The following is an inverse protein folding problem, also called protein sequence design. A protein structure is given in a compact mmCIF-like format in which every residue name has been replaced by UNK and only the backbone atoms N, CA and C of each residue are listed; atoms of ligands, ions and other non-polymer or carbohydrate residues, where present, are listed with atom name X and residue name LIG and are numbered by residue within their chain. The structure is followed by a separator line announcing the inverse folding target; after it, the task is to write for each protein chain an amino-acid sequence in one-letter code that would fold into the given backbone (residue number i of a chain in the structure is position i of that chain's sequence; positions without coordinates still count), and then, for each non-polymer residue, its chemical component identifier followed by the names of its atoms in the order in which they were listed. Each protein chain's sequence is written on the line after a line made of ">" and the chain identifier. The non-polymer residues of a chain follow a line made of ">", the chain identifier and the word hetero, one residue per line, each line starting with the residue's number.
data_IF_188362567457
#
_entry.id   IF_188362567457
#
_cell.length_a   1.000
_cell.length_b   1.000
_cell.length_c   1.000
_cell.angle_alpha   90.00
_cell.angle_beta   90.00
_cell.angle_gamma   90.00
#
_symmetry.space_group_name_H-M   'P 1'
#
loop_
_entity.id
_entity.type
_entity.pdbx_description
1 polymer ?
#
# COMPACT_ATOMS: atom_id res chain seq x y z
N UNK A 1 -3.27 -14.65 -31.12
CA UNK A 1 -2.36 -14.96 -29.82
C UNK A 1 -2.38 -13.79 -29.47
N UNK A 2 -3.31 -13.27 -27.94
CA UNK A 2 -2.54 -12.62 -27.05
C UNK A 2 -1.31 -12.65 -26.90
N UNK A 3 -0.24 -11.58 -26.41
CA UNK A 3 0.72 -11.86 -26.40
C UNK A 3 0.81 -11.78 -24.58
N UNK A 4 0.99 -13.17 -24.02
CA UNK A 4 1.02 -13.72 -22.88
C UNK A 4 1.97 -12.17 -22.15
N UNK A 5 1.63 -11.58 -20.95
CA UNK A 5 2.64 -10.83 -20.17
C UNK A 5 3.27 -11.56 -19.63
N UNK A 6 4.60 -11.54 -19.41
CA UNK A 6 5.84 -11.89 -18.84
C UNK A 6 6.96 -11.14 -18.87
N UNK A 7 7.92 -11.64 -17.71
CA UNK A 7 9.14 -11.11 -17.55
C UNK A 7 10.39 -11.16 -17.62
N UNK A 8 10.77 -10.42 -18.80
CA UNK A 8 12.34 -10.80 -19.03
C UNK A 8 13.63 -10.56 -18.32
N UNK A 9 14.61 -11.00 -18.55
CA UNK A 9 15.99 -10.30 -18.08
C UNK A 9 16.26 -9.55 -18.06
N UNK A 10 16.21 -8.37 -19.01
CA UNK A 10 16.13 -7.30 -19.60
C UNK A 10 15.02 -5.85 -18.77
N UNK A 11 13.77 -6.51 -18.76
CA UNK A 11 13.10 -6.43 -17.39
C UNK A 11 13.32 -5.82 -15.83
N UNK A 12 13.89 -7.24 -15.55
CA UNK A 12 14.53 -7.30 -14.16
C UNK A 12 15.79 -6.35 -14.36
N UNK A 13 16.40 -6.41 -15.43
CA UNK A 13 17.86 -5.97 -15.11
C UNK A 13 17.19 -4.15 -15.25
N UNK A 14 16.19 -3.77 -15.69
CA UNK A 14 15.52 -1.93 -15.90
C UNK A 14 14.91 -1.65 -14.24
N UNK A 15 14.58 -2.86 -13.65
CA UNK A 15 13.37 -3.08 -12.65
C UNK A 15 14.27 -2.66 -11.37
N UNK A 16 15.43 -3.63 -11.70
CA UNK A 16 16.14 -3.94 -10.09
C UNK A 16 17.50 -4.11 -10.47
N UNK A 17 18.13 -3.37 -10.89
CA UNK A 17 19.31 -3.37 -11.80
C UNK A 17 20.47 -4.18 -10.64
N UNK A 18 20.53 -4.09 -9.27
CA UNK A 18 21.77 -4.61 -8.53
C UNK A 18 20.73 -6.10 -7.63
N UNK A 19 20.13 -6.61 -8.61
CA UNK A 19 19.32 -8.19 -7.69
C UNK A 19 20.36 -8.82 -7.58
N UNK A 20 20.24 -9.68 -6.86
CA UNK A 20 21.07 -10.74 -6.88
C UNK A 20 20.86 -11.73 -7.00
N UNK A 21 21.37 -12.72 -8.08
CA UNK A 21 21.53 -13.63 -8.76
C UNK A 21 20.20 -14.93 -8.38
N UNK A 22 20.01 -14.89 -6.78
CA UNK A 22 19.20 -15.66 -6.62
C UNK A 22 17.79 -15.64 -6.50
N UNK A 23 17.57 -14.41 -6.59
CA UNK A 23 16.27 -13.81 -6.32
C UNK A 23 15.85 -13.59 -8.03
N UNK A 24 17.07 -13.44 -8.96
CA UNK A 24 16.67 -13.50 -10.76
C UNK A 24 16.48 -14.31 -11.03
N UNK A 25 17.36 -15.97 -10.27
CA UNK A 25 17.36 -17.15 -10.89
C UNK A 25 16.06 -17.73 -10.18
N UNK A 26 15.66 -17.44 -9.46
CA UNK A 26 14.09 -17.94 -8.90
C UNK A 26 12.63 -17.24 -9.52
N UNK A 27 12.80 -16.01 -9.39
CA UNK A 27 11.95 -15.31 -10.34
C UNK A 27 11.59 -15.97 -11.79
N UNK A 28 12.57 -16.03 -12.86
CA UNK A 28 12.90 -16.16 -14.15
C UNK A 28 12.46 -17.82 -14.47
N UNK A 29 13.07 -18.45 -13.44
CA UNK A 29 13.32 -20.02 -13.68
C UNK A 29 11.69 -20.47 -12.99
N UNK A 30 10.99 -19.71 -12.63
CA UNK A 30 9.50 -19.94 -11.93
C UNK A 30 8.48 -18.91 -12.11
N UNK A 31 8.87 -18.18 -13.76
CA UNK A 31 7.22 -17.35 -14.07
C UNK A 31 6.04 -18.16 -14.00
N UNK A 32 6.02 -19.57 -14.63
CA UNK A 32 4.60 -20.44 -14.26
C UNK A 32 4.23 -20.21 -12.91
N UNK A 33 4.92 -20.32 -11.70
CA UNK A 33 3.99 -19.88 -10.42
C UNK A 33 3.26 -18.70 -10.67
N UNK A 34 4.16 -17.37 -11.14
CA UNK A 34 2.82 -16.11 -11.15
C UNK A 34 1.76 -16.23 -12.08
N UNK A 35 2.21 -17.17 -13.16
CA UNK A 35 0.68 -17.28 -14.14
C UNK A 35 -0.14 -18.07 -13.65
N UNK A 36 0.63 -19.07 -12.60
CA UNK A 36 -0.88 -20.48 -12.19
C UNK A 36 -1.86 -19.56 -10.96
N UNK A 37 -0.89 -18.83 -10.25
CA UNK A 37 -1.41 -17.87 -9.19
C UNK A 37 -2.36 -16.73 -9.98
N UNK A 38 -2.46 -16.04 -10.97
CA UNK A 38 -3.03 -15.02 -11.37
C UNK A 38 -2.64 -13.66 -11.76
N UNK A 39 -1.15 -13.81 -11.29
CA UNK A 39 -0.53 -12.74 -10.94
C UNK A 39 0.18 -12.36 -12.70
N UNK A 40 0.41 -13.18 -13.28
CA UNK A 40 0.48 -12.49 -14.72
C UNK A 40 -0.34 -12.17 -15.58
N UNK A 41 -2.29 -12.59 -14.86
CA UNK A 41 -3.36 -12.03 -15.79
C UNK A 41 -3.46 -10.66 -16.65
N UNK A 42 -2.57 -9.81 -15.77
CA UNK A 42 -2.61 -8.83 -16.15
C UNK A 42 -1.75 -7.13 -15.55
N UNK A 43 -1.41 -6.10 -16.35
CA UNK A 43 -0.27 -5.18 -15.77
C UNK A 43 -0.28 -5.14 -14.13
N UNK A 44 -1.47 -4.68 -13.98
CA UNK A 44 -1.89 -4.12 -12.35
C UNK A 44 -1.42 -5.37 -11.32
N UNK A 45 -1.77 -6.66 -11.15
CA UNK A 45 -1.35 -7.55 -10.31
C UNK A 45 0.38 -8.25 -10.50
N UNK A 46 0.69 -7.76 -11.70
CA UNK A 46 2.23 -8.24 -12.17
C UNK A 46 3.02 -6.69 -11.47
N UNK A 47 2.45 -5.43 -11.64
CA UNK A 47 3.39 -4.61 -11.33
C UNK A 47 3.39 -4.57 -9.55
N UNK A 48 1.46 -4.50 -8.67
CA UNK A 48 1.46 -4.30 -7.27
C UNK A 48 2.47 -5.87 -6.70
N UNK A 49 2.19 -6.66 -7.41
CA UNK A 49 3.21 -8.02 -6.71
C UNK A 49 4.80 -7.62 -6.90
N UNK A 50 5.32 -7.06 -8.22
CA UNK A 50 6.58 -6.81 -8.41
C UNK A 50 6.94 -5.52 -7.32
N UNK A 51 6.03 -4.32 -7.04
CA UNK A 51 6.05 -3.49 -5.78
C UNK A 51 6.29 -3.63 -4.21
N UNK A 52 5.69 -5.15 -3.88
CA UNK A 52 5.58 -5.53 -2.91
C UNK A 52 6.67 -6.29 -2.24
N UNK A 53 7.40 -7.44 -3.61
CA UNK A 53 8.55 -7.84 -2.78
C UNK A 53 9.76 -7.41 -3.34
N UNK A 54 9.95 -6.26 -4.24
CA UNK A 54 11.20 -5.37 -4.64
C UNK A 54 11.15 -4.24 -3.33
N UNK A 55 9.99 -4.16 -2.49
CA UNK A 55 10.00 -3.31 -1.31
C UNK A 55 10.29 -3.95 0.08
N UNK A 56 9.83 -5.94 0.04
CA UNK A 56 10.25 -6.76 1.31
C UNK A 56 11.75 -7.09 1.16
N UNK A 57 12.24 -6.75 -0.14
CA UNK A 57 13.57 -7.36 -0.21
C UNK A 57 14.88 -6.55 -0.49
N UNK A 58 14.52 -5.09 0.18
CA UNK A 58 15.31 -4.20 -0.61
C UNK A 58 15.97 -3.57 -1.90
N UNK A 59 14.84 -4.06 -3.31
CA UNK A 59 15.31 -4.50 -4.49
C UNK A 59 15.94 -5.50 -4.68
N UNK A 60 16.01 -6.70 -4.02
CA UNK A 60 16.36 -8.21 -4.28
C UNK A 60 17.39 -7.94 -3.95
N UNK A 61 17.98 -7.28 -2.89
CA UNK A 61 19.54 -7.11 -2.25
C UNK A 61 19.89 -7.88 -1.28
N UNK A 62 18.35 -8.11 -0.16
CA UNK A 62 18.35 -8.52 0.93
C UNK A 62 18.32 -10.15 0.93
N UNK A 63 18.64 -10.95 1.01
CA UNK A 63 18.85 -12.45 1.28
C UNK A 63 18.23 -12.74 2.45
N UNK A 64 18.32 -12.34 3.58
CA UNK A 64 17.95 -12.60 4.92
C UNK A 64 18.26 -11.70 6.39
N UNK A 65 17.20 -11.48 6.87
CA UNK A 65 17.51 -10.93 7.82
C UNK A 65 18.54 -11.01 8.90
N UNK A 66 19.92 -9.92 9.02
CA UNK A 66 20.67 -10.05 9.48
C UNK A 66 20.69 -10.56 11.27
N UNK A 67 19.94 -9.38 11.47
CA UNK A 67 19.72 -9.26 13.46
C UNK A 67 20.86 -8.99 13.76
N UNK A 68 22.09 -8.41 12.95
CA UNK A 68 23.48 -7.80 13.53
C UNK A 68 22.97 -6.24 13.85
N UNK A 69 22.99 -5.99 15.15
CA UNK A 69 23.28 -4.53 15.44
C UNK A 69 24.21 -4.58 16.32
N UNK A 70 24.97 -3.17 16.34
CA UNK A 70 25.70 -2.19 17.27
C UNK A 70 25.72 -1.19 18.69
N UNK A 71 24.19 -1.30 18.66
CA UNK A 71 23.39 -0.02 19.26
C UNK A 71 22.48 -0.72 20.30
N UNK A 72 22.23 -0.59 21.17
CA UNK A 72 20.80 -0.78 22.12
C UNK A 72 20.23 0.25 21.82
N UNK A 73 20.46 1.74 21.53
CA UNK A 73 19.64 2.52 21.30
C UNK A 73 18.73 2.29 19.49
N UNK A 74 19.21 1.70 18.79
CA UNK A 74 19.16 0.82 17.50
C UNK A 74 18.17 -0.21 17.91
N UNK A 75 18.33 -0.82 18.60
CA UNK A 75 17.27 -1.88 19.05
C UNK A 75 16.18 -1.39 19.54
N UNK A 76 16.24 -0.05 20.83
CA UNK A 76 14.59 0.38 20.89
C UNK A 76 14.31 1.07 19.91
N UNK A 77 14.83 1.55 18.88
CA UNK A 77 14.13 1.99 17.54
C UNK A 77 13.21 0.85 17.02
N UNK A 78 14.05 -0.17 16.53
CA UNK A 78 13.73 -0.83 15.63
C UNK A 78 12.59 -2.17 16.08
N UNK A 79 12.79 -2.11 17.48
CA UNK A 79 11.82 -2.67 18.47
C UNK A 79 11.09 -2.13 19.66
N UNK A 80 10.55 -0.92 19.80
CA UNK A 80 10.02 -0.40 20.81
C UNK A 80 8.97 -1.03 21.60
N UNK A 81 8.02 -2.00 21.26
CA UNK A 81 7.38 -2.72 21.95
C UNK A 81 8.08 -3.74 22.65
N UNK A 82 9.24 -4.09 22.53
CA UNK A 82 10.18 -5.36 22.90
C UNK A 82 11.18 -4.82 24.13
N UNK A 83 11.77 -3.39 23.53
CA UNK A 83 13.24 -3.17 23.79
C UNK A 83 12.91 -1.87 24.43
N UNK A 84 11.77 -0.77 25.05
CA UNK A 84 11.73 0.17 25.34
C UNK A 84 11.95 0.42 26.53
N UNK A 85 12.04 -0.24 27.64
CA UNK A 85 11.65 -0.82 29.24
C UNK A 85 12.66 -1.68 29.17
N UNK A 86 13.76 -1.98 28.38
CA UNK A 86 14.91 -2.44 28.78
C UNK A 86 16.23 -1.66 29.66
N UNK A 87 16.87 -2.04 30.06
CA UNK A 87 18.13 -1.41 30.43
C UNK A 87 18.83 -1.53 29.35
N UNK A 88 20.26 -0.78 29.26
CA UNK A 88 21.31 -1.25 28.30
C UNK A 88 22.28 -2.53 28.39
N UNK A 89 22.38 -2.68 30.03
CA UNK A 89 22.94 -3.83 30.33
C UNK A 89 21.96 -5.09 29.88
N UNK A 90 20.70 -5.12 29.79
CA UNK A 90 19.83 -6.03 29.80
C UNK A 90 20.11 -6.14 27.71
N UNK A 91 20.47 -5.17 27.07
CA UNK A 91 19.95 -5.23 25.61
C UNK A 91 21.80 -5.49 25.16
N UNK A 92 23.06 -5.22 25.82
CA UNK A 92 24.01 -5.29 24.92
C UNK A 92 24.87 -6.95 24.71
N UNK A 93 24.03 -7.65 25.87
CA UNK A 93 24.41 -9.41 25.20
C UNK A 93 23.83 -9.69 23.62
N UNK A 94 22.68 -9.35 23.58
CA UNK A 94 21.75 -9.01 22.36
C UNK A 94 22.72 -8.33 20.91
N UNK A 95 23.99 -7.70 21.20
CA UNK A 95 24.51 -6.67 19.98
C UNK A 95 25.93 -7.73 19.56
N UNK A 96 25.35 -7.69 18.06
CA UNK A 96 26.80 -8.52 17.75
C UNK A 96 26.05 -9.91 17.71
N UNK A 97 25.08 -10.37 18.16
CA UNK A 97 24.80 -12.23 18.28
C UNK A 97 23.49 -12.42 18.11
N UNK A 98 23.40 -11.83 16.48
CA UNK A 98 22.07 -12.55 15.91
C UNK A 98 21.16 -13.71 16.11
N UNK A 99 21.75 -14.97 16.53
CA UNK A 99 20.92 -15.91 17.23
C UNK A 99 20.49 -15.49 18.59
N UNK A 100 20.87 -14.74 19.88
CA UNK A 100 20.62 -14.14 20.74
C UNK A 100 19.49 -13.04 20.41
N UNK A 101 19.51 -12.32 19.35
CA UNK A 101 18.84 -11.47 19.05
C UNK A 101 17.45 -11.95 18.64
N UNK A 102 17.55 -12.77 17.78
CA UNK A 102 16.78 -13.16 16.90
C UNK A 102 15.67 -14.55 18.26
N UNK A 103 15.96 -15.19 18.56
CA UNK A 103 15.13 -15.68 19.57
C UNK A 103 14.86 -14.60 21.02
N UNK A 104 15.68 -13.55 21.11
CA UNK A 104 14.62 -12.81 22.07
C UNK A 104 13.31 -11.68 21.67
N UNK A 105 13.57 -11.45 20.26
CA UNK A 105 12.49 -10.93 19.15
C UNK A 105 11.20 -11.58 18.68
N UNK A 106 12.00 -13.24 18.83
CA UNK A 106 11.05 -14.16 17.99
C UNK A 106 10.76 -15.34 18.09
N UNK A 107 11.22 -16.01 19.84
CA UNK A 107 10.96 -17.24 20.14
C UNK A 107 9.29 -16.84 21.21
N UNK A 108 8.79 -18.22 21.32
CA UNK A 108 7.73 -17.80 21.55
C UNK A 108 6.16 -17.55 20.95
N UNK A 109 6.64 -16.79 19.34
CA UNK A 109 5.70 -16.59 19.01
C UNK A 109 5.73 -17.21 17.51
N UNK A 110 4.43 -16.87 16.66
CA UNK A 110 3.90 -17.10 15.00
C UNK A 110 4.62 -18.59 14.58
N UNK A 111 4.48 -19.68 16.22
CA UNK A 111 4.40 -20.85 16.10
C UNK A 111 6.04 -21.25 16.60
N UNK A 112 6.84 -20.38 16.74
CA UNK A 112 7.89 -20.58 17.29
C UNK A 112 8.13 -21.22 18.70
N UNK A 113 7.97 -22.14 18.83
CA UNK A 113 8.63 -23.13 20.14
C UNK A 113 8.87 -23.88 20.71
N UNK A 114 10.64 -24.26 19.61
CA UNK A 114 11.44 -24.70 20.01
C UNK A 114 12.71 -23.91 20.18
N UNK A 115 13.54 -24.61 20.99
CA UNK A 115 14.92 -23.88 21.66
C UNK A 115 15.39 -23.60 20.17
N UNK A 116 15.68 -22.39 19.69
CA UNK A 116 16.56 -21.59 18.55
C UNK A 116 15.90 -20.85 17.24
N UNK A 117 14.22 -21.57 17.16
CA UNK A 117 13.46 -20.99 16.68
C UNK A 117 13.41 -19.90 15.80
N UNK A 118 13.52 -18.95 17.10
CA UNK A 118 13.58 -17.56 16.63
C UNK A 118 14.28 -17.05 15.67
N UNK A 119 15.92 -17.33 15.72
CA UNK A 119 17.00 -17.09 14.94
C UNK A 119 16.42 -17.76 13.65
N UNK A 120 16.38 -19.08 13.89
CA UNK A 120 15.85 -20.30 12.63
C UNK A 120 14.99 -19.75 11.69
N UNK A 121 14.14 -19.07 12.43
CA UNK A 121 12.94 -18.91 11.31
C UNK A 121 12.56 -17.31 11.06
N UNK A 122 14.24 -16.61 11.24
CA UNK A 122 13.54 -15.37 11.05
C UNK A 122 13.17 -15.00 9.85
N UNK A 123 13.22 -13.77 9.21
CA UNK A 123 12.65 -12.84 8.04
C UNK A 123 13.63 -13.48 7.03
N UNK A 124 12.69 -13.96 5.89
CA UNK A 124 13.49 -14.59 4.40
C UNK A 124 12.54 -14.90 3.04
N UNK A 125 13.06 -14.44 1.72
CA UNK A 125 12.66 -14.66 0.54
C UNK A 125 11.86 -12.97 0.12
N UNK A 126 10.98 -13.72 -0.73
CA UNK A 126 10.45 -12.48 -1.33
C UNK A 126 9.58 -11.71 -0.80
N UNK A 127 8.72 -12.26 0.24
CA UNK A 127 7.67 -11.76 0.86
C UNK A 127 8.71 -12.06 3.09
N UNK A 128 9.35 -11.90 2.82
CA UNK A 128 9.91 -11.88 4.65
C UNK A 128 9.33 -12.90 5.29
N UNK A 129 8.91 -13.87 4.89
CA UNK A 129 8.25 -15.18 5.85
C UNK A 129 9.05 -15.36 6.85
N UNK A 130 8.24 -15.05 7.89
CA UNK A 130 8.73 -15.06 9.30
C UNK A 130 8.21 -16.19 10.36
N UNK A 131 8.61 -17.00 10.85
CA UNK A 131 8.23 -17.85 12.03
C UNK A 131 7.51 -19.22 11.44
N UNK A 132 8.40 -20.51 12.50
CA UNK A 132 7.35 -21.94 12.00
C UNK A 132 6.84 -22.03 12.03
N UNK A 133 5.40 -21.31 12.31
CA UNK A 133 3.88 -21.73 11.88
C UNK A 133 3.50 -21.34 10.47
N UNK A 134 4.16 -19.84 9.96
CA UNK A 134 3.98 -19.71 8.30
C UNK A 134 4.91 -20.92 7.51
N UNK A 135 5.87 -20.98 7.59
CA UNK A 135 6.68 -22.02 6.87
C UNK A 135 5.74 -23.17 7.07
N UNK A 136 5.43 -23.96 8.40
CA UNK A 136 4.32 -25.23 8.48
C UNK A 136 3.02 -24.80 7.73
N UNK A 137 2.62 -23.31 7.66
CA UNK A 137 1.22 -23.68 7.12
C UNK A 137 1.33 -23.81 5.23
N UNK A 138 2.77 -23.07 4.68
CA UNK A 138 2.95 -22.89 3.01
C UNK A 138 3.79 -24.67 2.95
N UNK A 139 4.09 -24.90 3.67
CA UNK A 139 4.75 -26.38 3.56
C UNK A 139 3.59 -27.36 3.14
N UNK A 140 2.82 -27.55 4.45
CA UNK A 140 0.91 -28.16 4.08
C UNK A 140 0.63 -28.19 2.84
N UNK A 141 0.62 -26.97 2.18
CA UNK A 141 -0.04 -26.46 1.09
C UNK A 141 0.57 -26.88 -0.18
N UNK A 142 2.71 -27.06 -0.16
CA UNK A 142 2.89 -27.40 -1.16
C UNK A 142 2.70 -28.89 -1.29
N UNK A 143 3.40 -29.76 -0.41
CA UNK A 143 3.81 -30.88 0.35
C UNK A 143 5.10 -30.97 0.54
N UNK A 144 5.22 -30.28 1.03
CA UNK A 144 6.90 -30.30 1.66
C UNK A 144 7.23 -30.26 2.85
N UNK A 145 8.41 -30.97 3.13
CA UNK A 145 8.55 -30.87 4.85
C UNK A 145 9.17 -29.69 5.22
N UNK A 146 8.31 -28.96 6.72
CA UNK A 146 9.09 -27.77 7.04
C UNK A 146 10.15 -27.88 7.62
N UNK A 147 10.86 -26.99 6.84
CA UNK A 147 12.15 -26.27 8.06
C UNK A 147 12.71 -24.89 7.93
N UNK A 148 13.55 -24.90 8.91
CA UNK A 148 13.70 -23.52 8.57
C UNK A 148 15.16 -22.80 7.53
N UNK A 149 15.65 -23.96 6.86
CA UNK A 149 16.32 -23.85 5.68
C UNK A 149 15.76 -23.44 4.26
N UNK A 150 14.22 -23.95 4.67
CA UNK A 150 13.41 -23.34 2.99
C UNK A 150 13.41 -22.00 3.15
N UNK A 151 13.59 -21.21 4.34
CA UNK A 151 13.82 -19.75 3.91
C UNK A 151 14.98 -19.22 3.34
N UNK A 152 15.83 -20.07 2.71
CA UNK A 152 17.01 -19.54 2.68
C UNK A 152 17.01 -19.99 1.02
N UNK A 153 15.99 -20.98 0.75
CA UNK A 153 15.38 -21.31 -0.59
C UNK A 153 14.73 -20.20 -1.81
N UNK A 154 15.02 -19.47 -2.74
CA UNK A 154 14.21 -18.03 -3.16
C UNK A 154 13.59 -18.89 -3.90
N UNK A 155 13.06 -20.33 -4.61
CA UNK A 155 12.31 -20.71 -5.84
C UNK A 155 11.77 -21.01 -4.34
N UNK A 156 12.03 -21.98 -3.48
CA UNK A 156 10.46 -22.16 -2.66
C UNK A 156 10.08 -21.07 -1.93
N UNK A 157 10.90 -19.94 -1.01
CA UNK A 157 10.12 -18.62 -0.71
C UNK A 157 9.34 -17.87 -1.43
N UNK A 158 9.67 -18.08 -3.08
CA UNK A 158 8.84 -17.29 -4.27
C UNK A 158 7.45 -18.09 -4.03
N UNK A 159 7.23 -19.57 -3.94
CA UNK A 159 5.88 -20.17 -3.64
C UNK A 159 5.31 -19.64 -2.43
N UNK A 160 6.35 -19.54 -1.84
CA UNK A 160 5.67 -18.87 -0.18
C UNK A 160 4.84 -17.36 -0.50
N UNK A 161 5.98 -16.58 -1.26
CA UNK A 161 5.22 -15.41 -1.59
C UNK A 161 3.87 -15.06 -2.58
N UNK A 162 3.72 -16.37 -3.44
CA UNK A 162 2.56 -16.47 -4.19
C UNK A 162 1.21 -16.75 -3.28
N UNK A 163 1.52 -17.95 -2.41
CA UNK A 163 0.57 -18.25 -1.76
C UNK A 163 -0.24 -17.33 -0.84
N UNK A 164 1.04 -16.34 -0.17
CA UNK A 164 0.52 -15.40 0.43
C UNK A 164 -0.19 -14.49 0.12
N UNK A 165 0.16 -14.21 -1.51
CA UNK A 165 -0.89 -13.23 -2.31
C UNK A 165 -2.37 -13.33 -2.66
N UNK A 166 -2.31 -14.74 -2.88
CA UNK A 166 -3.60 -15.51 -3.08
C UNK A 166 -4.51 -15.21 -1.84
N UNK A 167 -4.04 -15.53 -1.09
CA UNK A 167 -4.69 -16.08 0.35
C UNK A 167 -4.69 -14.70 1.24
N UNK A 168 -3.64 -13.51 0.87
CA UNK A 168 -4.51 -11.87 1.43
C UNK A 168 -5.52 -11.34 0.12
N UNK A 169 -5.77 -12.38 -0.73
CA UNK A 169 -7.00 -11.73 -1.71
C UNK A 169 -6.21 -10.50 -2.80
N UNK A 170 -5.27 -10.59 -2.84
CA UNK A 170 -3.78 -9.47 -3.26
C UNK A 170 -4.31 -8.86 -4.84
N UNK A 171 -5.04 -10.25 -5.85
CA UNK A 171 -5.24 -10.11 -6.79
C UNK A 171 -6.24 -9.11 -7.40
N UNK A 172 -7.71 -9.41 -6.61
CA UNK A 172 -8.50 -8.58 -6.24
C UNK A 172 -8.14 -6.94 -6.06
N UNK A 173 -7.18 -6.72 -5.13
CA UNK A 173 -7.08 -5.42 -4.69
C UNK A 173 -5.97 -4.45 -5.81
N UNK A 174 -5.64 -5.39 -6.07
CA UNK A 174 -4.30 -5.32 -7.51
C UNK A 174 -5.36 -4.65 -8.79
N UNK A 175 -6.55 -5.70 -9.16
CA UNK A 175 -7.59 -5.21 -9.82
C UNK A 175 -8.16 -3.78 -10.06
N UNK A 176 -8.61 -3.83 -8.67
CA UNK A 176 -8.88 -2.30 -8.03
C UNK A 176 -7.94 -1.33 -8.31
N UNK A 177 -7.03 -1.64 -8.47
CA UNK A 177 -5.73 -0.99 -8.72
C UNK A 177 -5.29 -0.04 -7.32
N UNK A 178 -5.83 -0.29 -6.20
CA UNK A 178 -5.26 0.18 -4.81
C UNK A 178 -3.91 -0.76 -4.09
N UNK A 179 -3.39 0.11 -4.71
CA UNK A 179 -1.74 -0.60 -3.55
C UNK A 179 -2.00 -0.20 -2.20
N UNK A 180 -2.76 0.49 -1.31
CA UNK A 180 -2.33 0.82 -0.12
C UNK A 180 -3.21 -0.63 0.64
N UNK A 181 -4.43 -1.09 -0.09
CA UNK A 181 -5.09 -2.38 0.45
C UNK A 181 -4.34 -3.28 0.10
N UNK A 182 -3.38 -3.65 -0.66
CA UNK A 182 -2.51 -4.67 -1.01
C UNK A 182 -1.49 -4.44 -0.04
N UNK A 183 -0.72 -3.59 -0.37
CA UNK A 183 0.15 -3.21 1.07
C UNK A 183 -0.05 -4.03 2.76
N UNK A 184 -1.70 -3.13 3.09
CA UNK A 184 -1.85 -3.44 4.22
C UNK A 184 -1.98 -4.99 4.23
N UNK A 185 -2.43 -5.45 3.31
CA UNK A 185 -2.80 -7.05 3.16
C UNK A 185 -1.37 -8.03 3.53
N UNK A 186 -0.23 -7.69 2.86
CA UNK A 186 1.07 -7.94 3.11
C UNK A 186 1.57 -7.63 4.17
N UNK A 187 1.03 -6.34 4.59
CA UNK A 187 2.12 -5.93 5.47
C UNK A 187 1.97 -6.01 7.43
N UNK A 188 0.26 -6.26 7.16
CA UNK A 188 -0.49 -6.09 8.39
C UNK A 188 -1.36 -7.13 8.64
N UNK A 189 -1.61 -8.06 7.82
CA UNK A 189 -2.55 -9.23 7.64
C UNK A 189 -3.80 -8.80 7.53
N UNK A 190 -4.39 -7.57 6.92
CA UNK A 190 -5.10 -7.52 7.16
C UNK A 190 -5.26 -6.00 6.13
N UNK A 191 -6.26 -5.59 4.42
CA UNK A 191 -6.30 -4.72 3.60
C UNK A 191 -7.47 -3.27 4.31
N UNK A 192 -8.12 -4.13 5.16
CA UNK A 192 -9.32 -3.22 6.00
C UNK A 192 -9.16 -2.52 7.12
N UNK A 193 -7.73 -3.45 7.93
CA UNK A 193 -7.41 -2.67 9.47
C UNK A 193 -7.23 -1.04 9.49
N UNK A 194 -7.10 -0.78 10.75
CA UNK A 194 -6.68 0.30 10.90
C UNK A 194 -5.39 0.87 10.60
N UNK A 195 -4.38 -0.17 10.69
CA UNK A 195 -2.97 0.04 10.68
C UNK A 195 -2.55 0.60 9.43
N UNK A 196 -1.74 1.17 9.67
CA UNK A 196 -0.86 1.41 8.28
C UNK A 196 0.01 0.67 7.88
N UNK A 197 0.49 0.58 6.76
CA UNK A 197 1.61 -0.61 6.63
C UNK A 197 2.60 0.24 6.53
N UNK A 198 3.87 -0.43 7.00
CA UNK A 198 4.76 0.14 6.77
C UNK A 198 5.99 0.46 5.01
N UNK A 199 6.28 1.34 5.05
CA UNK A 199 6.87 1.80 4.21
C UNK A 199 6.22 2.34 2.85
N UNK A 200 5.23 2.68 2.77
CA UNK A 200 4.11 3.32 1.70
C UNK A 200 5.16 3.67 0.59
N UNK A 201 6.08 5.27 0.91
CA UNK A 201 6.45 5.62 0.38
C UNK A 201 7.39 5.02 -0.99
N UNK A 202 7.89 3.93 -0.13
CA UNK A 202 8.64 2.89 -0.99
C UNK A 202 8.52 2.00 -1.80
N UNK A 203 6.65 1.57 -1.56
CA UNK A 203 6.10 0.51 -2.22
C UNK A 203 5.35 1.64 -3.29
N UNK A 204 5.22 2.48 -3.18
CA UNK A 204 4.83 3.55 -4.60
C UNK A 204 5.61 3.78 -5.33
N UNK A 205 6.92 4.13 -5.11
CA UNK A 205 8.18 4.28 -5.89
C UNK A 205 8.43 2.84 -6.87
N UNK A 206 8.57 1.85 -5.91
CA UNK A 206 8.65 0.58 -6.32
C UNK A 206 7.57 0.11 -7.48
N UNK A 207 6.23 0.66 -7.37
CA UNK A 207 5.17 0.62 -8.37
C UNK A 207 4.98 1.25 -9.50
N UNK A 208 5.47 2.33 -9.57
CA UNK A 208 5.44 3.31 -10.43
C UNK A 208 7.08 2.97 -11.26
N UNK A 209 8.03 2.17 -11.14
CA UNK A 209 9.08 1.40 -11.54
C UNK A 209 8.23 0.55 -12.52
N UNK A 210 7.76 -0.21 -11.75
CA UNK A 210 6.87 -1.68 -12.31
C UNK A 210 6.40 -1.21 -13.12
N UNK A 211 5.54 -0.54 -13.38
CA UNK A 211 4.29 0.36 -14.44
C UNK A 211 4.97 0.98 -15.72
N UNK A 212 6.12 1.36 -15.40
CA UNK A 212 7.18 2.22 -16.54
C UNK A 212 7.47 0.73 -17.41
N UNK A 213 7.43 -0.60 -16.65
CA UNK A 213 7.52 -1.66 -17.42
C UNK A 213 7.00 -2.27 -18.04
N UNK A 214 6.24 -2.71 -17.34
CA UNK A 214 4.59 -3.85 -17.70
C UNK A 214 3.78 -3.32 -17.57
N UNK A 215 3.47 -1.82 -17.54
CA UNK A 215 1.93 -1.05 -17.27
C UNK A 215 1.81 -1.04 -18.27
N UNK A 216 0.36 -1.01 -19.02
CA UNK A 216 -0.31 -0.81 -20.14
C UNK A 216 0.11 0.86 -20.49
N UNK A 217 -0.16 1.25 -22.22
CA UNK A 217 0.38 2.28 -21.99
C UNK A 217 -0.70 3.16 -21.97
N UNK A 218 -0.11 4.24 -21.05
CA UNK A 218 -1.13 5.70 -20.66
C UNK A 218 0.13 5.72 -18.85
N UNK A 219 -0.57 6.64 -18.37
CA UNK A 219 0.26 7.35 -16.78
C UNK A 219 -1.18 6.17 -16.56
N UNK A 220 0.30 5.60 -15.24
CA UNK A 220 -0.05 4.73 -14.00
C UNK A 220 -0.99 5.90 -13.29
N UNK A 221 -2.33 4.95 -13.24
CA UNK A 221 -3.59 5.73 -12.63
C UNK A 221 -2.64 5.42 -11.14
N UNK A 222 -2.55 6.57 -10.32
CA UNK A 222 -1.99 6.92 -9.17
C UNK A 222 -2.80 5.79 -8.24
N UNK A 223 -2.40 5.09 -7.52
CA UNK A 223 -3.39 4.88 -6.50
C UNK A 223 -4.22 5.78 -5.57
N UNK A 224 -5.54 6.14 -5.51
CA UNK A 224 -5.90 7.38 -5.36
C UNK A 224 -4.77 7.96 -3.95
N UNK A 225 -4.96 8.88 -4.25
CA UNK A 225 -4.42 9.50 -2.90
C UNK A 225 -4.78 9.30 -1.78
N UNK A 226 -4.21 8.91 -0.50
CA UNK A 226 -5.11 9.06 0.39
C UNK A 226 -5.89 10.10 1.14
N UNK A 227 -6.87 9.82 1.10
CA UNK A 227 -7.97 11.32 1.11
C UNK A 227 -7.37 11.95 1.97
N UNK A 228 -7.24 13.14 1.17
CA UNK A 228 -6.63 14.26 2.41
C UNK A 228 -7.57 14.55 3.37
N UNK A 229 -6.42 14.55 4.49
CA UNK A 229 -7.38 14.65 5.48
C UNK A 229 -7.98 16.46 5.42
N UNK A 230 -9.12 16.43 6.81
CA UNK A 230 -9.62 18.03 6.12
C UNK A 230 -8.78 18.95 7.08
N UNK A 231 -7.53 18.62 7.30
CA UNK A 231 -6.38 19.70 7.97
C UNK A 231 -5.40 19.51 6.79
N UNK A 232 -5.14 18.39 5.86
CA UNK A 232 -4.48 19.02 4.63
C UNK A 232 -5.05 19.74 3.57
N UNK A 233 -6.95 19.35 3.30
CA UNK A 233 -7.52 20.15 2.63
C UNK A 233 -7.37 21.63 2.88
N UNK A 234 -7.70 22.01 4.07
CA UNK A 234 -7.51 23.72 4.78
C UNK A 234 -6.05 24.15 4.38
N UNK A 235 -5.22 23.29 4.84
CA UNK A 235 -3.73 23.67 4.10
C UNK A 235 -3.50 24.38 3.25
N UNK A 236 -4.01 23.17 2.12
CA UNK A 236 -3.59 23.51 0.84
C UNK A 236 -4.74 24.34 -0.05
N UNK A 237 -6.04 24.49 0.40
CA UNK A 237 -6.82 25.71 0.32
C UNK A 237 -6.39 27.17 1.15
N UNK A 238 -5.22 26.93 1.40
CA UNK A 238 -4.46 28.13 1.85
C UNK A 238 -5.12 29.61 1.61
N UNK A 239 -6.22 30.41 2.34
CA UNK A 239 -6.53 31.44 2.00
C UNK A 239 -5.31 32.42 0.96
N UNK A 240 -6.18 33.35 0.35
CA UNK A 240 -6.88 34.69 0.23
C UNK A 240 -7.52 34.76 -0.62
N UNK A 241 -9.03 34.26 0.00
CA UNK A 241 -10.16 34.74 -0.78
C UNK A 241 -10.69 36.31 -0.08
N UNK A 242 -9.68 37.15 -0.10
CA UNK A 242 -10.14 38.60 0.15
C UNK A 242 -10.59 39.62 -1.08
N UNK A 243 -10.55 38.54 -2.95
CA UNK A 243 -10.45 39.30 -4.16
C UNK A 243 -11.51 38.89 -4.68
N UNK A 244 -12.23 37.94 -4.34
CA UNK A 244 -13.52 37.24 -4.77
C UNK A 244 -14.88 37.47 -4.33
N UNK A 245 -15.20 38.71 -3.05
CA UNK A 245 -16.32 38.79 -2.85
C UNK A 245 -16.76 39.77 -3.28
N UNK A 246 -16.12 40.57 -3.93
CA UNK A 246 -17.15 42.10 -5.16
C UNK A 246 -17.69 41.47 -6.11
N UNK A 247 -17.35 41.02 -7.23
CA UNK A 247 -17.96 40.36 -8.52
C UNK A 247 -19.01 38.82 -7.85
N UNK A 248 -18.97 38.20 -7.14
CA UNK A 248 -20.34 37.46 -6.47
C UNK A 248 -21.27 37.83 -6.14
N UNK A 249 -20.96 38.70 -4.80
CA UNK A 249 -21.61 39.24 -4.51
C UNK A 249 -23.16 40.30 -5.22
N UNK A 250 -22.42 40.71 -6.34
CA UNK A 250 -23.33 41.20 -7.18
C UNK A 250 -24.36 40.34 -7.87
N UNK A 251 -24.31 39.04 -8.02
CA UNK A 251 -25.14 37.84 -8.61
C UNK A 251 -26.19 37.79 -8.04
N UNK A 252 -25.95 37.74 -6.85
CA UNK A 252 -27.25 36.96 -5.67
C UNK A 252 -28.05 38.09 -5.25
N UNK A 253 -28.99 39.36 -6.40
CA UNK A 253 -29.23 40.32 -5.27
C UNK A 253 -31.21 40.03 -5.01
N UNK A 254 -31.22 38.55 -5.46
CA UNK A 254 -32.51 38.01 -4.76
C UNK A 254 -32.33 36.66 -5.09
N UNK A 255 -32.95 35.69 -4.33
CA UNK A 255 -33.12 33.85 -4.53
C UNK A 255 -34.83 33.92 -5.43
N UNK A 256 -34.47 32.85 -6.52
CA UNK A 256 -35.51 32.75 -7.34
C UNK A 256 -37.03 32.20 -6.78
N UNK A 257 -38.03 32.74 -7.18
CA UNK A 257 -39.32 32.09 -7.28
C UNK A 257 -39.55 30.85 -7.07
N UNK A 258 -39.19 29.93 -6.25
CA UNK A 258 -39.33 28.18 -6.20
C UNK A 258 -40.58 27.77 -6.23
N UNK A 259 -41.30 28.83 -6.93
CA UNK A 259 -43.21 27.89 -7.67
C UNK A 259 -42.96 27.18 -8.85
N UNK A 260 -41.75 27.60 -9.61
CA UNK A 260 -42.02 27.32 -10.90
C UNK A 260 -40.54 26.39 -11.29
N UNK A 261 -41.12 25.18 -12.03
CA UNK A 261 -39.76 24.00 -12.64
C UNK A 261 -38.85 24.39 -13.36
N UNK A 262 -39.26 26.00 -13.79
CA UNK A 262 -38.19 26.39 -14.94
C UNK A 262 -36.99 27.08 -14.07
N UNK A 263 -37.15 27.41 -13.15
CA UNK A 263 -36.58 28.31 -12.10
C UNK A 263 -35.36 27.34 -11.49
N UNK A 264 -35.81 26.05 -10.87
CA UNK A 264 -34.79 24.72 -11.04
C UNK A 264 -33.92 24.23 -12.15
N UNK A 265 -34.77 24.62 -12.62
CA UNK A 265 -33.34 24.15 -14.24
C UNK A 265 -32.05 24.97 -14.72
N UNK A 266 -32.48 26.23 -14.15
CA UNK A 266 -31.55 27.05 -14.75
C UNK A 266 -30.55 27.49 -13.32
N UNK A 267 -30.91 26.95 -12.35
CA UNK A 267 -30.57 27.22 -10.75
C UNK A 267 -29.28 25.52 -10.89
N UNK A 268 -29.84 24.63 -11.49
CA UNK A 268 -29.18 23.34 -11.66
C UNK A 268 -27.94 23.37 -12.77
N UNK A 269 -28.39 24.52 -13.52
CA UNK A 269 -27.16 24.68 -14.73
C UNK A 269 -26.07 25.50 -14.38
N UNK A 270 -26.80 26.38 -13.62
CA UNK A 270 -25.47 27.00 -13.18
C UNK A 270 -24.70 26.46 -12.63
N UNK A 271 -24.90 25.87 -11.64
CA UNK A 271 -24.49 24.50 -10.31
C UNK A 271 -23.69 23.95 -11.53
N UNK A 272 -24.24 23.57 -12.53
CA UNK A 272 -23.31 21.86 -12.99
C UNK A 272 -22.09 23.04 -13.66
N UNK A 273 -22.31 24.37 -14.67
CA UNK A 273 -21.13 25.14 -15.06
C UNK A 273 -19.92 25.23 -13.62
N UNK A 274 -20.15 25.99 -12.75
CA UNK A 274 -19.40 26.20 -11.52
C UNK A 274 -18.89 24.63 -11.46
N UNK A 275 -19.32 23.49 -11.37
CA UNK A 275 -18.50 22.50 -11.04
C UNK A 275 -17.74 22.01 -12.21
N UNK A 276 -18.41 22.37 -13.39
CA UNK A 276 -17.33 22.19 -14.64
C UNK A 276 -15.79 22.67 -14.93
N UNK A 277 -16.50 24.19 -14.40
CA UNK A 277 -15.13 24.84 -14.31
C UNK A 277 -14.44 24.38 -13.20
N UNK A 278 -15.02 24.32 -11.83
CA UNK A 278 -13.65 23.77 -10.90
C UNK A 278 -12.81 22.42 -11.49
N UNK A 279 -14.08 21.04 -11.86
CA UNK A 279 -13.35 19.89 -12.34
C UNK A 279 -12.13 20.49 -13.39
N UNK A 280 -12.15 21.37 -14.64
CA UNK A 280 -11.59 21.28 -15.68
C UNK A 280 -10.40 22.14 -15.59
N UNK A 281 -10.37 23.18 -14.32
CA UNK A 281 -9.71 24.57 -13.76
C UNK A 281 -8.41 23.34 -12.82
N UNK A 282 -9.20 23.03 -11.97
CA UNK A 282 -8.67 21.65 -10.55
C UNK A 282 -8.29 20.43 -10.09
N UNK A 283 -8.56 19.82 -11.16
CA UNK A 283 -8.42 18.28 -11.40
C UNK A 283 -8.59 17.80 -10.21
N UNK A 284 -9.97 18.02 -9.24
CA UNK A 284 -10.27 17.10 -8.17
C UNK A 284 -11.76 16.61 -8.47
N UNK A 285 -12.09 15.27 -7.75
CA UNK A 285 -13.20 14.22 -8.11
C UNK A 285 -14.67 15.18 -8.44
N UNK A 286 -16.22 14.65 -8.73
CA UNK A 286 -17.10 15.37 -8.67
C UNK A 286 -17.39 15.09 -7.67
N UNK A 287 -16.79 14.38 -6.07
CA UNK A 287 -17.38 13.87 -5.26
C UNK A 287 -17.20 14.89 -4.43
N UNK A 288 -15.97 15.52 -4.70
CA UNK A 288 -15.12 16.43 -3.80
C UNK A 288 -15.74 18.23 -4.06
N UNK A 289 -15.94 17.88 -5.65
CA UNK A 289 -16.92 19.71 -5.73
C UNK A 289 -18.76 19.68 -5.21
N UNK A 290 -18.95 17.89 -5.00
CA UNK A 290 -20.65 18.53 -4.18
C UNK A 290 -20.55 18.80 -2.88
N UNK A 291 -19.12 17.79 -1.90
CA UNK A 291 -18.91 17.86 -0.79
C UNK A 291 -18.63 19.85 -0.53
N UNK A 292 -18.05 20.15 -1.70
CA UNK A 292 -17.48 22.21 -1.00
C UNK A 292 -18.88 22.30 -1.29
N UNK A 293 -19.69 22.38 -2.64
CA UNK A 293 -20.84 22.60 -2.75
C UNK A 293 -21.91 23.09 -1.55
N UNK A 294 -22.29 22.19 -0.78
CA UNK A 294 -23.10 21.64 0.10
C UNK A 294 -22.45 22.19 1.36
N UNK A 295 -21.36 22.01 1.69
CA UNK A 295 -20.81 22.51 2.96
C UNK A 295 -21.16 24.07 2.83
N UNK A 296 -20.78 24.94 1.75
CA UNK A 296 -20.49 26.23 1.68
C UNK A 296 -21.88 26.93 1.10
N UNK A 297 -22.53 26.71 0.70
CA UNK A 297 -24.24 26.95 0.02
C UNK A 297 -25.64 26.42 0.22
N UNK A 298 -25.58 25.06 0.71
CA UNK A 298 -26.50 24.32 1.23
C UNK A 298 -26.60 23.91 2.93
N UNK A 299 -25.70 24.09 4.00
CA UNK A 299 -25.92 23.82 5.20
C UNK A 299 -25.92 24.98 5.58
N UNK A 300 -25.46 26.34 5.46
CA UNK A 300 -25.77 27.61 5.65
C UNK A 300 -27.58 27.67 6.05
N UNK A 301 -28.02 27.38 4.44
CA UNK A 301 -29.82 27.48 3.92
C UNK A 301 -30.45 26.64 4.78
N UNK A 302 -30.19 25.38 5.56
CA UNK A 302 -31.12 24.69 6.17
C UNK A 302 -31.91 25.01 7.18
N UNK A 303 -31.06 26.30 8.20
CA UNK A 303 -32.02 26.68 9.11
C UNK A 303 -33.33 27.10 8.59
N UNK A 304 -32.88 28.51 7.03
CA UNK A 304 -33.86 28.69 6.72
C UNK A 304 -34.90 28.47 5.95
N UNK A 305 -34.86 27.32 5.85
CA UNK A 305 -35.64 25.94 5.10
C UNK A 305 -36.35 25.27 6.10
N UNK A 306 -35.64 24.99 7.27
CA UNK A 306 -36.89 24.02 8.27
C UNK A 306 -37.63 25.48 8.76
N UNK A 307 -36.82 26.41 8.64
CA UNK A 307 -38.58 27.86 9.33
C UNK A 307 -39.47 27.86 8.34
N UNK A 308 -39.39 27.49 6.77
CA UNK A 308 -40.50 27.66 6.06
C UNK A 308 -41.16 26.20 5.67
N UNK A 309 -41.16 25.26 6.63
CA UNK A 309 -41.94 24.01 6.39
C UNK A 309 -42.68 23.63 7.89
N UNK A 310 -41.97 24.34 8.42
CA UNK A 310 -43.17 24.17 10.15
C UNK A 310 -43.71 25.41 9.98
#
# INVERSE_FOLDING_TARGET
>A
MTDRLTISPDDLKRFAPKAKPEYVTALLGNLYLLQTNGILDNSYRLCHFMAQIAHETGGFTILREDLSYRSTARLRQVWPARFRSKTDAELKPLLRDPRKLGDAVYAGRMGNTQPGDGYDYRGGGFLQTTGRGAVKRYCERLGLDPSPSLLDDHSVTLQFACIEWVDATCNQYADENDLTKVSKAINTGSATGSVKPVGMASRQKWFAKAWGIWGEKGKPDTPPAEPMTTGQIVAKVGTPVAAASTGAARLIQSPPDLSQVAAWKSAATQAQEIAQWALSNWKISGAAVAVYLIMCHVIPALPKIKERLT
#
